data_IF_166487473839
#
_entry.id   IF_166487473839
#
_cell.length_a   1.000
_cell.length_b   1.000
_cell.length_c   1.000
_cell.angle_alpha   90.00
_cell.angle_beta   90.00
_cell.angle_gamma   90.00
#
_symmetry.space_group_name_H-M   'P 1'
#
loop_
_entity.id
_entity.type
_entity.pdbx_description
1 polymer ?
#
# COMPACT_ATOMS: atom_id res chain seq x y z
N UNK A 1 35.03 -25.84 27.98
CA UNK A 1 34.86 -25.64 26.63
C UNK A 1 33.51 -26.09 26.03
N UNK A 2 32.42 -26.87 26.27
CA UNK A 2 31.36 -27.26 25.60
C UNK A 2 30.24 -26.12 26.09
N UNK A 3 30.15 -25.46 27.31
CA UNK A 3 29.37 -24.71 27.57
C UNK A 3 29.29 -23.41 26.46
N UNK A 4 30.51 -23.02 25.70
CA UNK A 4 30.87 -21.74 25.25
C UNK A 4 30.39 -22.35 23.89
N UNK A 5 30.03 -23.21 23.58
CA UNK A 5 29.98 -24.02 21.88
C UNK A 5 28.47 -24.08 21.85
N UNK A 6 27.64 -24.34 23.11
CA UNK A 6 25.97 -24.44 23.42
C UNK A 6 25.81 -22.84 22.82
N UNK A 7 26.23 -22.27 23.51
CA UNK A 7 25.73 -20.51 23.41
C UNK A 7 25.88 -20.11 22.21
N UNK A 8 27.44 -20.22 21.51
CA UNK A 8 27.74 -19.78 20.07
C UNK A 8 26.21 -20.58 18.79
N UNK A 9 25.85 -21.37 19.33
CA UNK A 9 25.02 -22.50 18.27
C UNK A 9 24.08 -22.09 18.83
N UNK A 10 23.65 -21.39 19.67
CA UNK A 10 22.02 -21.41 19.96
C UNK A 10 21.87 -19.51 19.43
N UNK A 11 23.12 -18.64 19.68
CA UNK A 11 22.80 -17.40 18.98
C UNK A 11 23.11 -17.58 17.09
N UNK A 12 23.81 -18.97 16.89
CA UNK A 12 23.54 -19.11 15.24
C UNK A 12 22.29 -19.33 14.69
N UNK A 13 21.68 -20.26 15.16
CA UNK A 13 20.06 -20.57 15.31
C UNK A 13 19.20 -19.07 15.13
N UNK A 14 19.19 -18.05 15.95
CA UNK A 14 18.26 -17.22 16.12
C UNK A 14 18.79 -16.23 15.11
N UNK A 15 20.17 -16.21 14.68
CA UNK A 15 20.27 -15.36 13.48
C UNK A 15 19.85 -15.51 11.93
N UNK A 16 19.48 -17.03 11.86
CA UNK A 16 19.11 -17.41 10.62
C UNK A 16 17.52 -16.93 10.21
N UNK A 17 16.92 -16.63 11.37
CA UNK A 17 15.28 -15.73 11.30
C UNK A 17 14.93 -14.94 10.69
N UNK A 18 15.99 -13.97 10.63
CA UNK A 18 15.83 -12.36 10.77
C UNK A 18 16.09 -12.64 8.79
N UNK A 19 15.05 -13.13 8.10
CA UNK A 19 15.00 -12.69 6.58
C UNK A 19 14.09 -11.62 6.56
N UNK A 20 14.41 -10.50 6.81
CA UNK A 20 13.26 -9.50 6.52
C UNK A 20 12.96 -10.01 5.15
N UNK A 21 11.83 -10.65 4.82
CA UNK A 21 11.00 -10.61 3.88
C UNK A 21 10.58 -9.53 3.92
N UNK A 22 10.99 -8.59 3.41
CA UNK A 22 10.06 -7.23 2.70
C UNK A 22 8.84 -7.90 2.13
N UNK A 23 8.05 -8.05 2.85
CA UNK A 23 6.47 -7.70 2.17
C UNK A 23 6.45 -7.11 1.20
N UNK A 24 6.61 -7.36 -0.48
CA UNK A 24 6.24 -6.43 -1.32
C UNK A 24 4.62 -5.86 -1.03
N UNK A 25 4.23 -5.31 -0.03
CA UNK A 25 2.96 -4.98 -0.11
C UNK A 25 2.99 -3.84 -1.20
N UNK A 26 2.15 -4.57 -1.99
CA UNK A 26 1.83 -4.08 -3.04
C UNK A 26 1.82 -2.38 -2.92
N UNK A 27 2.92 -1.94 -3.81
CA UNK A 27 3.48 -0.11 -3.81
C UNK A 27 1.86 0.52 -4.40
N UNK A 28 1.11 0.55 -3.33
CA UNK A 28 -0.08 1.54 -3.83
C UNK A 28 0.13 3.20 -3.33
N UNK A 29 -0.29 3.34 -4.71
CA UNK A 29 -0.45 4.96 -5.10
C UNK A 29 -1.50 5.55 -4.76
N UNK A 30 -1.96 6.89 -4.47
CA UNK A 30 -3.35 7.07 -4.82
C UNK A 30 -3.02 8.71 -5.03
N UNK A 31 -4.05 9.14 -6.00
CA UNK A 31 -4.01 10.65 -6.20
C UNK A 31 -5.44 11.15 -6.40
N UNK A 32 -6.09 12.35 -6.40
CA UNK A 32 -7.24 12.98 -6.49
C UNK A 32 -7.04 13.42 -8.27
N UNK A 33 -8.32 12.88 -8.26
CA UNK A 33 -8.87 13.54 -10.06
C UNK A 33 -9.67 14.74 -9.81
N UNK A 34 -10.58 14.69 -9.26
CA UNK A 34 -11.79 15.73 -8.73
C UNK A 34 -11.83 16.05 -7.64
N UNK A 35 -11.69 17.23 -7.35
CA UNK A 35 -12.15 17.70 -5.81
C UNK A 35 -13.47 18.31 -5.25
N UNK A 36 -13.96 18.33 -7.19
CA UNK A 36 -15.01 19.17 -6.62
C UNK A 36 -16.41 18.43 -6.61
N UNK A 37 -16.62 16.84 -7.44
CA UNK A 37 -17.39 16.01 -7.05
C UNK A 37 -17.03 14.46 -7.62
N UNK A 38 -18.03 13.87 -7.19
CA UNK A 38 -17.73 12.34 -7.90
C UNK A 38 -18.58 11.74 -8.33
N UNK A 39 -18.28 11.19 -9.86
CA UNK A 39 -19.39 10.33 -10.30
C UNK A 39 -18.71 9.31 -10.76
N UNK A 40 -19.10 8.38 -9.94
CA UNK A 40 -18.28 6.98 -10.30
C UNK A 40 -17.90 6.63 -11.26
N UNK A 41 -18.79 6.38 -12.08
CA UNK A 41 -18.26 5.84 -13.72
C UNK A 41 -17.32 6.68 -14.51
N UNK A 42 -17.36 8.05 -14.39
CA UNK A 42 -16.24 8.65 -14.90
C UNK A 42 -15.29 9.09 -14.37
N UNK A 43 -15.12 9.01 -12.65
CA UNK A 43 -14.02 8.82 -11.95
C UNK A 43 -13.37 7.45 -12.27
N UNK A 44 -14.21 6.06 -12.19
CA UNK A 44 -13.58 4.69 -12.93
C UNK A 44 -12.87 5.06 -14.02
N UNK A 45 -12.99 5.33 -15.36
CA UNK A 45 -12.63 5.62 -16.19
C UNK A 45 -11.78 6.64 -16.39
N UNK A 46 -11.71 7.79 -16.13
CA UNK A 46 -10.46 8.47 -15.84
C UNK A 46 -8.97 7.99 -15.02
N UNK A 47 -9.34 7.09 -13.96
CA UNK A 47 -8.73 6.49 -13.25
C UNK A 47 -7.87 5.43 -14.12
N UNK A 48 -9.08 4.23 -14.59
CA UNK A 48 -8.19 3.70 -15.37
C UNK A 48 -7.51 3.87 -17.23
N UNK A 49 -8.00 4.73 -17.35
CA UNK A 49 -7.21 5.50 -18.84
C UNK A 49 -5.99 6.19 -18.54
N UNK A 50 -5.67 6.86 -17.41
CA UNK A 50 -4.56 7.74 -16.79
C UNK A 50 -3.20 6.88 -15.83
N UNK A 51 -4.18 5.60 -14.99
CA UNK A 51 -2.86 5.07 -14.31
C UNK A 51 -3.17 3.33 -14.30
N UNK A 52 -4.12 2.74 -14.93
CA UNK A 52 -4.67 1.54 -15.05
C UNK A 52 -4.98 1.36 -13.31
N UNK A 53 -5.51 2.20 -12.79
CA UNK A 53 -5.65 2.02 -11.39
C UNK A 53 -7.28 1.76 -11.23
N UNK A 54 -7.76 1.83 -10.07
CA UNK A 54 -9.18 2.08 -9.78
C UNK A 54 -9.86 3.14 -9.27
N UNK A 55 -10.78 4.01 -9.83
CA UNK A 55 -11.35 5.17 -9.25
C UNK A 55 -12.33 4.31 -7.76
N UNK A 56 -12.73 5.91 -6.98
CA UNK A 56 -13.32 6.06 -6.14
C UNK A 56 -14.03 6.73 -5.32
N UNK A 57 -14.84 7.01 -5.30
CA UNK A 57 -15.52 8.09 -4.38
C UNK A 57 -15.29 8.25 -3.12
N UNK A 58 -14.31 9.02 -2.31
CA UNK A 58 -14.07 8.94 -1.42
C UNK A 58 -14.67 10.25 -0.77
N UNK A 59 -15.25 10.73 0.83
CA UNK A 59 -15.40 11.54 1.25
C UNK A 59 -14.38 12.98 0.97
N UNK A 60 -14.89 13.78 1.10
CA UNK A 60 -13.98 14.67 1.21
C UNK A 60 -14.07 15.67 2.43
N UNK A 61 -13.11 16.69 2.01
CA UNK A 61 -12.87 17.81 3.49
C UNK A 61 -14.03 18.33 4.27
N UNK A 62 -15.29 18.69 3.06
CA UNK A 62 -16.32 19.22 3.82
C UNK A 62 -17.51 17.92 3.61
N UNK A 63 -18.11 18.16 4.86
CA UNK A 63 -19.18 16.94 5.16
C UNK A 63 -19.94 16.81 3.99
N UNK A 64 -20.16 16.26 3.61
CA UNK A 64 -21.51 15.86 2.14
C UNK A 64 -20.79 15.59 0.90
N UNK A 65 -19.51 16.19 1.23
CA UNK A 65 -18.70 16.33 -0.38
C UNK A 65 -18.17 14.79 -0.38
N UNK A 66 -17.89 14.51 -1.83
CA UNK A 66 -17.48 13.57 -2.52
C UNK A 66 -16.35 13.78 -3.38
N UNK A 67 -14.92 13.37 -3.45
CA UNK A 67 -13.89 13.63 -3.76
C UNK A 67 -13.78 12.57 -4.85
N UNK A 68 -13.05 12.54 -6.35
CA UNK A 68 -12.59 11.56 -6.92
C UNK A 68 -11.14 10.92 -6.60
N UNK A 69 -11.52 9.64 -6.17
CA UNK A 69 -10.16 9.09 -5.59
C UNK A 69 -9.19 8.11 -6.63
N UNK A 70 -8.43 8.02 -6.88
CA UNK A 70 -7.74 7.02 -8.16
C UNK A 70 -6.44 6.02 -7.24
N UNK A 71 -6.71 5.10 -7.00
CA UNK A 71 -5.63 4.30 -6.39
C UNK A 71 -4.76 3.20 -8.05
N UNK A 72 -3.38 3.65 -8.25
CA UNK A 72 -2.80 2.70 -8.55
C UNK A 72 -1.84 2.06 -8.22
N UNK A 73 -1.19 0.88 -8.94
CA UNK A 73 0.36 0.56 -8.54
C UNK A 73 1.12 1.51 -8.80
N UNK A 74 1.90 1.52 -8.27
CA UNK A 74 3.67 2.35 -8.65
C UNK A 74 4.26 1.59 -7.92
#
# INVERSE_FOLDING_TARGET
>A
MAKLFWVLFLVLLVAVTINDVEVDAQKRCTVILDNKGCELSTCQEQCYKSYKGRGVCTQGVQFGSYICSCFYDC
#
